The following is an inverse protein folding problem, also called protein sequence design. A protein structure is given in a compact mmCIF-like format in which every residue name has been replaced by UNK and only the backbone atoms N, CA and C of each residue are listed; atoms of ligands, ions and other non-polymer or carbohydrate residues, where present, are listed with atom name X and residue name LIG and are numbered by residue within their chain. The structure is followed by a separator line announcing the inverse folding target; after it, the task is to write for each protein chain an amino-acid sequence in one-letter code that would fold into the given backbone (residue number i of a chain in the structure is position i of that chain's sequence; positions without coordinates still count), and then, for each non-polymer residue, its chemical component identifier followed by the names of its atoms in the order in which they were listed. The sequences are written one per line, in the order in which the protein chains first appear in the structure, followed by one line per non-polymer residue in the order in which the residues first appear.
data_IF_413913724533
#
_entry.id   IF_413913724533
#
_cell.length_a   1.000
_cell.length_b   1.000
_cell.length_c   1.000
_cell.angle_alpha   90.00
_cell.angle_beta   90.00
_cell.angle_gamma   90.00
#
_symmetry.space_group_name_H-M   'P 1'
#
loop_
_entity.id
_entity.type
_entity.pdbx_description
1 polymer ?
#
# COMPACT_ATOMS: atom_id res chain seq x y z
N UNK A 1 -16.39 -78.54 44.46
CA UNK A 1 -16.74 -79.71 43.46
C UNK A 1 -16.50 -78.25 42.50
N UNK A 2 -16.02 -78.40 41.75
CA UNK A 2 -15.72 -79.10 40.41
C UNK A 2 -16.31 -77.88 39.37
N UNK A 3 -15.77 -77.26 38.50
CA UNK A 3 -15.01 -77.44 37.61
C UNK A 3 -14.64 -76.26 37.31
N UNK A 4 -13.22 -75.53 36.37
CA UNK A 4 -12.53 -76.05 35.53
C UNK A 4 -13.35 -75.35 34.07
N UNK A 5 -12.27 -74.68 33.30
CA UNK A 5 -12.47 -74.64 31.66
C UNK A 5 -12.84 -73.32 31.54
N UNK A 6 -12.68 -72.99 30.41
CA UNK A 6 -11.63 -72.90 29.29
C UNK A 6 -11.30 -71.40 28.80
N UNK A 7 -10.48 -71.07 28.17
CA UNK A 7 -9.60 -70.00 27.51
C UNK A 7 -9.82 -70.58 26.51
N UNK A 8 -10.96 -69.19 25.91
CA UNK A 8 -10.74 -68.50 24.48
C UNK A 8 -10.19 -67.32 23.99
N UNK A 9 -9.10 -66.86 23.81
CA UNK A 9 -8.33 -66.05 22.72
C UNK A 9 -8.70 -65.52 22.02
N UNK A 10 -10.09 -64.45 21.90
CA UNK A 10 -10.04 -64.07 20.26
C UNK A 10 -9.19 -62.48 20.26
N UNK A 11 -8.42 -62.85 19.33
CA UNK A 11 -7.74 -61.39 19.49
C UNK A 11 -8.37 -61.00 18.12
N UNK A 12 -9.11 -59.84 18.23
CA UNK A 12 -9.60 -59.08 17.38
C UNK A 12 -8.82 -57.69 17.02
N UNK A 13 -8.13 -58.00 15.56
CA UNK A 13 -7.09 -56.93 15.09
C UNK A 13 -8.47 -55.44 14.93
N UNK A 14 -8.57 -54.82 15.26
CA UNK A 14 -8.97 -53.20 15.46
C UNK A 14 -8.40 -52.94 14.12
N UNK A 15 -8.79 -52.99 12.54
CA UNK A 15 -8.05 -52.12 11.64
C UNK A 15 -8.49 -50.76 11.94
N UNK A 16 -7.87 -49.85 12.37
CA UNK A 16 -7.89 -48.36 12.67
C UNK A 16 -7.96 -47.54 11.31
N UNK A 17 -9.50 -47.57 10.86
CA UNK A 17 -9.28 -46.45 10.00
C UNK A 17 -9.26 -45.12 10.03
N UNK A 18 -8.03 -44.96 9.85
CA UNK A 18 -7.33 -43.80 10.00
C UNK A 18 -7.86 -42.46 8.50
N UNK A 19 -9.54 -42.06 9.30
CA UNK A 19 -9.81 -40.93 8.52
C UNK A 19 -8.62 -39.71 9.00
N UNK A 20 -7.48 -39.33 7.63
CA UNK A 20 -7.39 -38.45 7.69
C UNK A 20 -7.68 -37.50 7.21
N UNK A 21 -8.90 -36.63 8.36
CA UNK A 21 -9.35 -35.41 7.93
C UNK A 21 -8.31 -34.64 7.45
N UNK A 22 -8.09 -34.44 5.87
CA UNK A 22 -7.69 -33.36 5.72
C UNK A 22 -8.15 -32.14 5.78
N UNK A 23 -7.13 -31.78 6.99
CA UNK A 23 -7.49 -29.97 7.42
C UNK A 23 -7.48 -29.19 6.25
N UNK A 24 -8.35 -28.62 5.28
CA UNK A 24 -8.47 -27.81 4.16
C UNK A 24 -8.05 -26.70 4.80
N UNK A 25 -6.35 -26.25 5.24
CA UNK A 25 -6.36 -25.34 5.63
C UNK A 25 -6.42 -24.19 4.49
N UNK A 26 -7.87 -23.44 5.13
CA UNK A 26 -8.37 -22.51 4.46
C UNK A 26 -7.27 -21.14 4.55
N UNK A 27 -6.64 -21.47 3.18
CA UNK A 27 -5.63 -20.38 3.24
C UNK A 27 -6.50 -19.29 3.36
N UNK A 28 -5.73 -18.04 4.42
CA UNK A 28 -6.31 -16.86 3.84
C UNK A 28 -6.58 -16.12 2.70
N UNK A 29 -7.23 -15.62 2.23
CA UNK A 29 -7.56 -15.27 0.40
C UNK A 29 -6.14 -14.09 0.94
N UNK A 30 -4.70 -14.16 0.54
CA UNK A 30 -4.06 -12.99 1.14
C UNK A 30 -4.93 -12.07 -0.39
N UNK A 31 -5.09 -10.57 0.56
CA UNK A 31 -5.18 -9.20 -0.51
C UNK A 31 -4.26 -9.55 -1.45
N UNK A 32 -4.79 -8.97 -3.17
CA UNK A 32 -3.84 -8.93 -3.74
C UNK A 32 -2.73 -8.03 -2.77
N UNK A 33 -1.19 -8.37 -2.75
CA UNK A 33 -0.33 -7.78 -2.40
C UNK A 33 0.21 -6.94 -3.81
N UNK A 34 -0.42 -5.53 -3.10
CA UNK A 34 0.40 -4.33 -3.95
C UNK A 34 1.67 -4.41 -3.92
N UNK A 35 2.14 -4.36 -5.31
CA UNK A 35 3.89 -4.22 -5.32
C UNK A 35 4.21 -3.39 -4.19
N UNK A 36 4.19 -3.00 -3.44
CA UNK A 36 4.91 -2.63 -2.15
C UNK A 36 6.36 -2.51 -2.24
N UNK A 37 6.99 -1.63 -2.97
CA UNK A 37 8.44 -0.93 -2.36
C UNK A 37 8.79 -0.62 -1.13
N UNK A 38 9.14 -2.03 -0.73
CA UNK A 38 10.09 -1.58 0.89
C UNK A 38 11.28 -0.90 0.52
N UNK A 39 11.45 0.38 1.08
CA UNK A 39 12.83 1.18 0.93
C UNK A 39 12.93 1.58 -0.06
N UNK A 40 11.92 2.47 -0.69
CA UNK A 40 11.71 3.00 -1.95
C UNK A 40 13.26 3.93 -2.03
N UNK A 41 13.38 4.72 -0.94
CA UNK A 41 14.53 5.71 -0.78
C UNK A 41 15.93 4.99 -1.33
N UNK A 42 16.02 3.72 -1.10
CA UNK A 42 17.11 2.65 -1.57
C UNK A 42 16.81 2.34 -3.24
N UNK A 43 15.97 1.70 -3.13
CA UNK A 43 15.36 0.57 -4.61
C UNK A 43 14.63 1.45 -5.43
N UNK A 44 14.15 2.83 -5.46
CA UNK A 44 13.90 3.28 -6.48
C UNK A 44 14.28 4.32 -7.27
N UNK A 45 14.00 4.80 -8.42
CA UNK A 45 14.45 5.96 -8.78
C UNK A 45 13.97 6.58 -8.44
N UNK A 46 13.95 7.66 -7.47
CA UNK A 46 12.06 8.49 -7.26
C UNK A 46 12.43 9.88 -7.29
N UNK A 47 13.76 10.41 -8.07
CA UNK A 47 13.79 11.52 -8.57
C UNK A 47 13.45 11.90 -9.80
N UNK A 48 12.50 13.11 -10.31
CA UNK A 48 12.12 13.48 -11.10
C UNK A 48 10.56 14.30 -11.02
N UNK A 49 9.94 14.11 -12.28
CA UNK A 49 8.85 14.98 -12.28
C UNK A 49 7.48 13.89 -12.08
N UNK A 50 6.24 14.31 -11.50
CA UNK A 50 5.31 13.37 -11.54
C UNK A 50 4.30 14.91 -11.60
N UNK A 51 3.07 13.67 -11.80
CA UNK A 51 2.17 14.65 -12.28
C UNK A 51 1.04 13.91 -12.63
N UNK A 52 -0.35 14.18 -12.57
CA UNK A 52 -1.65 13.75 -12.66
C UNK A 52 -2.99 14.71 -12.07
N UNK A 53 -4.20 14.23 -11.69
CA UNK A 53 -5.34 15.04 -11.49
C UNK A 53 -6.02 14.28 -9.43
N UNK A 54 -5.50 14.69 -9.19
CA UNK A 54 -5.84 14.33 -7.71
C UNK A 54 -7.29 15.05 -7.52
N UNK A 55 -8.37 13.79 -6.61
CA UNK A 55 -10.19 14.51 -6.25
C UNK A 55 -9.43 15.52 -5.50
N UNK A 56 -11.06 16.08 -5.47
CA UNK A 56 -11.19 17.76 -4.81
C UNK A 56 -12.64 17.19 -4.53
N UNK A 57 -12.69 17.43 -3.33
CA UNK A 57 -14.15 17.87 -2.97
C UNK A 57 -15.05 18.87 -3.09
N UNK A 58 -14.43 20.07 -3.77
CA UNK A 58 -14.80 21.28 -4.14
C UNK A 58 -14.69 21.67 -5.24
N UNK A 59 -14.58 21.19 -6.57
CA UNK A 59 -13.53 21.63 -7.62
C UNK A 59 -13.50 20.11 -8.54
N UNK A 60 -13.30 20.21 -9.72
CA UNK A 60 -13.26 19.02 -10.50
C UNK A 60 -11.88 18.47 -10.35
N UNK A 61 -11.40 19.21 -9.93
CA UNK A 61 -9.84 18.10 -9.34
C UNK A 61 -8.54 19.08 -9.12
N UNK A 62 -7.67 18.63 -8.73
CA UNK A 62 -6.56 19.48 -8.68
C UNK A 62 -5.31 19.01 -9.80
N UNK A 63 -5.14 19.67 -10.64
CA UNK A 63 -4.26 19.46 -11.45
C UNK A 63 -2.87 19.51 -10.70
N UNK A 64 -1.93 19.14 -10.38
CA UNK A 64 -0.48 18.57 -9.92
C UNK A 64 0.08 17.99 -10.46
N UNK A 65 1.66 18.89 -9.96
CA UNK A 65 2.74 18.62 -10.68
C UNK A 65 4.05 18.56 -9.42
N UNK A 66 5.14 17.83 -9.28
CA UNK A 66 5.56 17.71 -8.29
C UNK A 66 6.83 17.03 -8.81
N UNK A 67 8.03 17.81 -8.73
CA UNK A 67 9.55 17.89 -9.09
C UNK A 67 10.27 17.43 -7.73
N UNK A 68 11.04 16.00 -7.46
CA UNK A 68 11.68 15.95 -6.52
C UNK A 68 13.13 15.83 -7.32
N UNK A 69 13.92 16.83 -6.24
CA UNK A 69 15.48 16.32 -6.58
C UNK A 69 15.85 15.96 -5.72
N UNK A 70 17.00 15.68 -6.59
CA UNK A 70 18.27 14.62 -5.48
C UNK A 70 18.60 15.01 -4.24
N UNK A 71 18.48 16.56 -3.96
CA UNK A 71 19.17 17.49 -2.78
C UNK A 71 17.90 17.77 -2.06
N UNK A 72 17.26 16.65 -2.29
CA UNK A 72 15.89 16.45 -1.19
C UNK A 72 15.03 17.69 -1.31
N UNK A 73 14.92 18.60 -2.31
CA UNK A 73 14.13 19.48 -2.46
C UNK A 73 13.34 19.49 -3.64
N UNK A 74 12.14 20.14 -3.46
CA UNK A 74 10.74 19.64 -4.36
C UNK A 74 10.15 21.08 -4.82
N UNK A 75 9.52 21.04 -6.23
CA UNK A 75 8.64 22.03 -6.66
C UNK A 75 7.54 21.58 -7.04
N UNK A 76 6.70 22.18 -6.43
CA UNK A 76 4.81 21.64 -6.90
C UNK A 76 4.34 23.11 -8.06
N UNK A 77 3.31 22.16 -8.71
CA UNK A 77 2.19 23.03 -9.46
C UNK A 77 1.20 22.52 -9.56
N UNK A 78 0.45 23.86 -8.66
CA UNK A 78 -1.55 22.97 -8.76
C UNK A 78 -2.30 23.84 -9.02
N UNK A 79 -3.52 23.41 -9.50
CA UNK A 79 -4.28 24.65 -10.25
C UNK A 79 -5.63 23.45 -9.81
N UNK A 80 -6.53 24.11 -9.08
CA UNK A 80 -7.85 24.10 -8.99
C UNK A 80 -8.82 23.65 -9.94
N UNK A 81 -8.91 22.57 -11.14
CA UNK A 81 -9.64 22.69 -11.49
C UNK A 81 -11.49 22.96 -12.01
N UNK A 82 -11.97 24.01 -12.84
CA UNK A 82 -12.87 24.63 -12.68
C UNK A 82 -13.41 26.16 -11.78
N UNK A 83 -12.24 26.44 -11.28
CA UNK A 83 -11.80 27.49 -9.92
C UNK A 83 -10.94 28.49 -10.31
N UNK A 84 -9.36 27.94 -10.56
CA UNK A 84 -8.15 28.22 -10.45
C UNK A 84 -8.12 29.29 -12.17
N UNK A 85 -7.56 30.51 -12.30
CA UNK A 85 -7.10 30.80 -13.44
C UNK A 85 -5.60 30.26 -13.80
N UNK A 86 -5.19 30.32 -12.79
CA UNK A 86 -3.82 30.05 -13.15
C UNK A 86 -3.28 29.74 -11.41
N UNK A 87 -1.87 28.57 -12.17
CA UNK A 87 -1.37 28.03 -11.34
C UNK A 87 -0.69 28.58 -10.10
N UNK A 88 -0.91 27.46 -9.10
CA UNK A 88 -0.15 28.25 -7.45
C UNK A 88 1.06 27.19 -7.47
N UNK A 89 2.13 27.73 -7.52
CA UNK A 89 4.07 26.77 -7.06
C UNK A 89 3.88 27.39 -5.76
N UNK A 90 4.61 26.12 -5.06
CA UNK A 90 5.43 25.98 -4.52
C UNK A 90 6.91 25.15 -4.03
N UNK A 91 7.87 25.33 -3.41
CA UNK A 91 9.03 24.77 -3.31
C UNK A 91 9.21 24.27 -1.66
N UNK A 92 10.08 23.84 -1.54
CA UNK A 92 10.76 23.56 -0.22
C UNK A 92 11.74 22.04 -0.34
N UNK A 93 11.72 21.85 1.23
CA UNK A 93 12.61 20.48 1.25
C UNK A 93 11.11 19.34 1.39
N UNK A 94 11.54 17.77 1.12
CA UNK A 94 10.65 16.90 2.05
C UNK A 94 11.49 16.09 2.88
N UNK A 95 10.67 15.61 3.49
CA UNK A 95 11.36 14.43 4.24
C UNK A 95 10.79 13.60 3.67
N UNK A 96 11.78 12.02 4.40
CA UNK A 96 11.46 10.76 3.96
C UNK A 96 11.09 10.70 5.77
N UNK A 97 9.83 9.70 5.11
CA UNK A 97 9.51 9.09 7.07
C UNK A 97 10.04 8.03 7.27
N UNK A 98 10.12 7.33 8.77
CA UNK A 98 11.04 6.55 9.30
C UNK A 98 10.83 5.48 8.62
N UNK A 99 10.24 4.92 7.68
CA UNK A 99 9.68 3.43 6.92
C UNK A 99 10.94 3.94 5.38
N UNK A 100 11.16 4.95 4.85
CA UNK A 100 11.76 5.32 4.00
C UNK A 100 11.41 4.45 2.76
N UNK A 101 9.89 4.44 2.52
CA UNK A 101 9.04 4.17 1.82
C UNK A 101 8.12 5.97 1.17
N UNK A 102 7.82 6.41 2.38
CA UNK A 102 6.83 7.72 2.38
C UNK A 102 7.62 8.92 2.09
N UNK A 103 7.60 10.10 1.97
CA UNK A 103 7.77 11.42 1.87
C UNK A 103 6.73 12.27 2.23
N UNK A 104 7.18 13.14 2.99
CA UNK A 104 6.31 14.38 3.37
C UNK A 104 6.98 15.58 2.75
N UNK A 105 5.83 16.46 2.18
CA UNK A 105 6.26 17.76 1.94
C UNK A 105 4.45 18.88 1.90
N UNK A 106 5.49 20.34 2.77
CA UNK A 106 4.69 21.06 3.09
C UNK A 106 4.80 21.75 1.72
N UNK A 107 3.24 21.82 1.49
CA UNK A 107 2.79 22.96 0.39
C UNK A 107 1.33 22.94 0.60
N UNK A 108 1.61 24.75 0.52
CA UNK A 108 0.33 25.45 0.68
C UNK A 108 -0.08 26.00 1.89
N UNK A 109 0.96 25.55 2.90
CA UNK A 109 0.64 25.51 4.37
C UNK A 109 0.00 23.69 5.23
N UNK A 110 -0.16 22.78 3.91
CA UNK A 110 -0.49 21.97 4.41
C UNK A 110 0.33 20.59 4.11
N UNK A 111 0.52 19.48 5.32
CA UNK A 111 1.39 18.88 5.06
C UNK A 111 0.71 17.65 4.22
N UNK A 112 1.31 17.08 3.18
CA UNK A 112 0.91 15.96 2.17
C UNK A 112 2.15 14.94 2.08
N UNK A 113 1.61 14.06 2.46
CA UNK A 113 2.21 12.17 2.78
C UNK A 113 2.00 11.47 1.10
N UNK A 114 3.20 11.14 0.60
CA UNK A 114 2.90 10.19 -0.65
C UNK A 114 3.97 9.15 -0.10
N UNK A 115 3.71 7.96 -0.75
CA UNK A 115 3.97 6.66 -0.78
C UNK A 115 4.82 7.13 -2.27
N UNK A 116 6.27 6.57 -2.51
CA UNK A 116 6.75 6.45 -3.04
C UNK A 116 7.28 4.67 -3.83
N UNK A 117 6.52 5.09 -5.34
CA UNK A 117 6.52 3.57 -5.75
C UNK A 117 7.13 3.74 -7.27
N UNK A 118 7.56 2.96 -8.42
CA UNK A 118 8.74 3.20 -9.79
C UNK A 118 8.55 3.90 -10.42
N UNK A 119 7.01 4.01 -10.67
CA UNK A 119 6.22 5.05 -11.47
C UNK A 119 5.58 5.69 -10.97
N UNK A 120 5.19 6.24 -9.60
CA UNK A 120 4.19 6.80 -9.14
C UNK A 120 4.20 7.53 -7.81
N UNK A 121 3.79 8.70 -7.54
CA UNK A 121 3.53 8.71 -6.35
C UNK A 121 2.46 8.64 -5.40
N UNK A 122 1.78 7.82 -4.65
CA UNK A 122 0.45 7.85 -4.06
C UNK A 122 0.28 8.47 -2.92
N UNK A 123 -1.40 9.46 -2.80
CA UNK A 123 -1.14 10.15 -2.18
C UNK A 123 -1.81 9.36 -0.73
N UNK A 124 -1.15 9.69 0.23
CA UNK A 124 -1.59 8.97 1.92
C UNK A 124 -2.14 9.79 2.87
N UNK A 125 -2.73 9.68 3.41
CA UNK A 125 -3.45 10.00 4.80
C UNK A 125 -2.08 10.71 5.68
N UNK A 126 -2.30 12.04 6.85
CA UNK A 126 -1.06 12.21 7.06
C UNK A 126 -0.47 11.39 8.09
N UNK A 127 -0.49 10.47 8.57
CA UNK A 127 -0.44 9.35 8.93
C UNK A 127 0.46 8.04 8.33
N UNK A 128 0.31 8.90 7.43
CA UNK A 128 0.72 7.18 6.23
C UNK A 128 -0.33 6.33 5.70
N UNK A 129 -1.37 6.13 5.68
CA UNK A 129 -2.37 4.96 5.76
C UNK A 129 -2.67 5.56 4.43
N UNK A 130 -2.99 3.99 3.71
CA UNK A 130 -4.08 4.56 2.20
C UNK A 130 -5.14 5.02 2.46
N UNK A 131 -5.41 6.23 1.66
CA UNK A 131 -7.06 6.96 1.78
C UNK A 131 -8.19 5.68 1.39
N UNK A 132 -8.83 5.56 2.21
CA UNK A 132 -10.00 4.72 2.25
C UNK A 132 -10.96 5.45 0.92
N UNK A 133 -10.58 4.57 -0.60
CA UNK A 133 -11.64 4.72 -1.87
C UNK A 133 -11.82 3.31 -2.40
N UNK A 134 -12.54 3.38 -3.43
CA UNK A 134 -12.95 2.35 -3.83
C UNK A 134 -12.41 2.55 -5.37
N UNK A 135 -11.35 3.32 -5.55
CA UNK A 135 -10.46 4.01 -6.93
C UNK A 135 -9.42 4.82 -6.10
N UNK A 136 -8.05 3.80 -5.65
CA UNK A 136 -7.52 4.20 -5.51
C UNK A 136 -5.79 4.66 -6.31
N UNK A 137 -6.16 4.82 -7.57
CA UNK A 137 -5.71 5.22 -8.98
C UNK A 137 -5.83 6.66 -9.15
N UNK A 138 -6.73 6.97 -8.79
CA UNK A 138 -7.71 8.50 -8.34
C UNK A 138 -6.44 9.30 -7.45
N UNK A 139 -5.97 8.67 -7.03
CA UNK A 139 -4.47 9.34 -5.54
C UNK A 139 -3.62 9.27 -6.24
N UNK A 140 -2.98 9.00 -7.24
CA UNK A 140 -1.72 8.76 -8.54
C UNK A 140 -1.09 9.11 -9.00
N UNK A 141 0.11 10.47 -9.10
CA UNK A 141 1.03 10.97 -9.82
C UNK A 141 1.89 10.12 -10.48
N UNK A 142 1.64 10.08 -12.00
CA UNK A 142 2.47 9.25 -12.35
C UNK A 142 3.62 10.22 -12.85
N UNK A 143 4.71 8.89 -12.56
CA UNK A 143 6.02 9.49 -12.92
C UNK A 143 6.26 9.84 -14.56
N UNK A 144 6.54 11.29 -14.87
CA UNK A 144 6.99 11.29 -16.46
C UNK A 144 7.96 11.73 -16.75
N UNK A 145 9.42 11.51 -16.05
CA UNK A 145 10.77 11.99 -16.42
C UNK A 145 11.22 11.87 -14.88
#
# INVERSE_FOLDING_TARGET
MKHLLLITALLATLAGCSSTKKHEEKRPMRAPQENVVANARKNVAWQGTYQGILPCSACEGVATMIVLNPDMTYTTRTRMLGIDDKDRTGEGRFEWLPDNSHIAIDSEGQRKVFRVQNDHLEMRMPNGDAIPTANPEAFQLMKTQ
#
